data_IF_132575738420
#
_entry.id   IF_132575738420
#
_cell.length_a   1.000
_cell.length_b   1.000
_cell.length_c   1.000
_cell.angle_alpha   90.00
_cell.angle_beta   90.00
_cell.angle_gamma   90.00
#
_symmetry.space_group_name_H-M   'P 1'
#
loop_
_entity.id
_entity.type
_entity.pdbx_description
1 polymer ?
#
# COMPACT_ATOMS: atom_id res chain seq x y z
N UNK A 1 -30.36 42.80 -21.10
CA UNK A 1 -29.24 43.27 -20.33
C UNK A 1 -28.04 41.81 -20.44
N UNK A 2 -27.45 41.37 -20.78
CA UNK A 2 -26.36 40.46 -20.16
C UNK A 2 -25.56 40.73 -19.18
N UNK A 3 -25.90 40.32 -18.08
CA UNK A 3 -24.74 41.22 -16.61
C UNK A 3 -23.58 40.29 -16.62
N UNK A 4 -22.45 41.39 -17.22
CA UNK A 4 -21.30 40.68 -17.14
C UNK A 4 -20.40 40.18 -16.11
N UNK A 5 -20.77 40.80 -14.81
CA UNK A 5 -20.72 40.02 -13.54
C UNK A 5 -20.91 38.83 -13.00
N UNK A 6 -22.00 38.31 -14.00
CA UNK A 6 -22.30 37.27 -13.32
C UNK A 6 -21.68 36.10 -14.39
N UNK A 7 -21.13 36.10 -15.55
CA UNK A 7 -20.21 35.91 -16.11
C UNK A 7 -19.32 35.33 -15.79
N UNK A 8 -18.41 36.41 -15.28
CA UNK A 8 -17.30 36.16 -14.11
C UNK A 8 -17.36 35.52 -13.35
N UNK A 9 -18.41 35.67 -12.43
CA UNK A 9 -18.31 34.99 -11.86
C UNK A 9 -18.60 33.21 -11.57
N UNK A 10 -19.49 32.62 -12.79
CA UNK A 10 -19.65 31.66 -13.01
C UNK A 10 -18.44 30.85 -13.38
N UNK A 11 -17.44 31.66 -14.44
CA UNK A 11 -16.25 30.68 -14.86
C UNK A 11 -15.24 31.26 -13.29
N UNK A 12 -15.48 31.89 -12.67
CA UNK A 12 -14.66 31.86 -11.71
C UNK A 12 -14.69 30.60 -10.25
N UNK A 13 -16.10 30.57 -10.60
CA UNK A 13 -16.54 29.37 -9.69
C UNK A 13 -16.29 27.87 -10.23
N UNK A 14 -15.93 27.99 -11.73
CA UNK A 14 -15.59 26.39 -12.23
C UNK A 14 -14.08 26.15 -12.32
N UNK A 15 -13.66 27.29 -12.10
CA UNK A 15 -12.18 27.48 -12.00
C UNK A 15 -11.68 26.67 -10.68
N UNK A 16 -12.40 26.92 -9.49
CA UNK A 16 -12.15 26.55 -8.00
C UNK A 16 -13.10 24.83 -8.19
N UNK A 17 -13.48 24.54 -8.73
CA UNK A 17 -13.90 22.94 -9.01
C UNK A 17 -12.75 21.84 -9.71
N UNK A 18 -11.90 21.66 -8.29
CA UNK A 18 -10.96 20.41 -8.54
C UNK A 18 -9.72 20.32 -8.99
N UNK A 19 -9.31 20.37 -8.12
CA UNK A 19 -7.66 19.57 -7.96
C UNK A 19 -8.13 18.19 -8.37
N UNK A 20 -7.78 17.37 -9.42
CA UNK A 20 -8.17 15.94 -9.80
C UNK A 20 -6.87 15.54 -9.28
N UNK A 21 -7.14 15.12 -7.71
CA UNK A 21 -6.14 13.97 -7.34
C UNK A 21 -5.81 12.48 -8.42
N UNK A 22 -4.42 12.60 -9.02
CA UNK A 22 -4.00 12.18 -10.43
C UNK A 22 -3.66 10.79 -9.13
N UNK A 23 -3.18 11.19 -7.99
CA UNK A 23 -2.52 9.99 -7.10
C UNK A 23 -2.71 9.29 -6.08
N UNK A 24 -2.82 8.68 -5.68
CA UNK A 24 -2.89 8.08 -4.02
C UNK A 24 -1.63 7.47 -3.39
N UNK A 25 -1.79 7.43 -1.73
CA UNK A 25 -0.59 6.72 -1.14
C UNK A 25 -0.51 5.47 -1.14
N UNK A 26 0.43 4.86 -1.21
CA UNK A 26 1.01 2.99 -1.24
C UNK A 26 1.79 3.26 -0.41
N UNK A 27 2.21 1.54 0.00
CA UNK A 27 3.22 1.35 1.00
C UNK A 27 3.92 0.41 -0.18
N UNK A 28 4.97 0.30 -0.70
CA UNK A 28 6.02 -0.33 -1.51
C UNK A 28 6.77 -1.06 -0.40
N UNK A 29 6.47 -2.72 -0.31
CA UNK A 29 7.27 -3.61 0.59
C UNK A 29 8.06 -4.08 -0.51
N UNK A 30 9.11 -4.37 -0.17
CA UNK A 30 10.55 -4.87 -0.77
C UNK A 30 10.09 -5.99 0.57
N UNK A 31 10.29 -7.73 0.19
CA UNK A 31 10.67 -8.58 1.21
C UNK A 31 11.88 -9.71 0.61
N UNK A 32 12.73 -10.27 1.42
CA UNK A 32 13.69 -10.57 1.51
C UNK A 32 13.32 -11.80 1.91
N UNK A 33 13.57 -13.56 1.13
CA UNK A 33 13.35 -14.32 1.70
C UNK A 33 14.16 -15.51 1.59
N UNK A 34 14.37 -16.27 2.29
CA UNK A 34 15.60 -17.05 2.40
C UNK A 34 15.51 -18.54 3.01
N UNK A 35 15.97 -19.75 2.21
CA UNK A 35 16.07 -20.81 3.30
C UNK A 35 17.16 -21.25 4.22
N UNK A 36 16.69 -21.25 5.28
CA UNK A 36 17.51 -21.53 6.68
C UNK A 36 16.94 -23.24 7.07
N UNK A 37 17.81 -23.94 6.47
CA UNK A 37 17.62 -25.66 6.88
C UNK A 37 16.83 -25.92 5.80
N UNK A 38 16.33 -25.52 5.02
CA UNK A 38 15.37 -25.82 3.75
C UNK A 38 13.84 -25.45 3.89
N UNK A 39 13.84 -24.54 5.27
CA UNK A 39 12.72 -24.12 5.97
C UNK A 39 12.88 -22.04 5.13
N UNK A 40 12.13 -21.71 4.47
CA UNK A 40 11.84 -20.01 4.47
C UNK A 40 11.08 -19.47 5.40
N UNK A 41 12.37 -18.59 5.44
CA UNK A 41 12.63 -17.13 6.54
C UNK A 41 12.43 -15.83 5.64
N UNK A 42 11.39 -15.19 6.20
CA UNK A 42 11.47 -13.62 5.70
C UNK A 42 12.67 -12.72 6.49
N UNK A 43 13.65 -12.81 5.54
CA UNK A 43 14.95 -12.28 6.50
C UNK A 43 15.27 -10.84 6.71
N UNK A 44 13.96 -10.08 5.27
CA UNK A 44 13.80 -8.60 5.31
C UNK A 44 12.94 -8.25 5.05
N UNK A 45 12.30 -6.76 5.57
CA UNK A 45 10.95 -6.21 4.88
C UNK A 45 11.49 -4.54 5.06
N UNK A 46 11.74 -4.32 4.00
CA UNK A 46 11.79 -2.85 3.55
C UNK A 46 10.73 -2.20 2.78
N UNK A 47 10.11 -1.67 3.67
CA UNK A 47 8.72 -0.50 3.91
C UNK A 47 9.11 0.60 2.71
N UNK A 48 8.51 1.59 2.23
CA UNK A 48 8.75 3.13 1.02
C UNK A 48 7.79 3.09 0.87
N UNK A 49 7.50 4.37 1.64
CA UNK A 49 6.03 5.35 1.52
C UNK A 49 5.85 6.03 -0.28
N UNK A 50 4.78 5.56 -1.16
CA UNK A 50 4.91 6.15 -2.44
C UNK A 50 3.77 6.48 -2.92
N UNK A 51 3.12 6.49 -4.34
CA UNK A 51 2.50 7.50 -4.85
C UNK A 51 2.49 6.36 -6.23
N UNK A 52 1.12 5.71 -6.48
CA UNK A 52 0.89 5.38 -7.60
C UNK A 52 -0.57 6.35 -8.41
N UNK A 53 -0.71 6.36 -9.76
CA UNK A 53 -1.63 7.12 -10.30
C UNK A 53 -3.62 5.99 -9.78
N UNK A 54 -4.16 7.16 -9.51
CA UNK A 54 -5.55 6.52 -8.85
C UNK A 54 -6.34 5.17 -9.66
N UNK A 55 -6.22 5.50 -11.12
CA UNK A 55 -6.69 4.33 -11.51
C UNK A 55 -5.97 2.93 -11.75
N UNK A 56 -4.40 3.13 -11.38
CA UNK A 56 -3.71 2.07 -11.17
C UNK A 56 -3.81 1.35 -9.35
N UNK A 57 -4.38 1.88 -8.67
CA UNK A 57 -4.42 1.89 -7.41
C UNK A 57 -4.74 0.87 -6.54
N UNK A 58 -3.61 -0.36 -6.43
CA UNK A 58 -4.54 -1.88 -6.01
C UNK A 58 -5.37 -1.54 -4.74
N UNK A 59 -6.38 -2.35 -5.21
CA UNK A 59 -7.68 -2.81 -4.46
C UNK A 59 -7.79 -4.15 -3.85
N UNK A 60 -6.51 -4.39 -3.72
CA UNK A 60 -6.54 -6.25 -3.40
C UNK A 60 -5.97 -7.22 -4.78
N UNK A 61 -5.27 -8.30 -4.32
CA UNK A 61 -4.29 -8.74 -5.19
C UNK A 61 -5.11 -10.13 -4.55
N UNK A 62 -5.50 -10.92 -5.43
CA UNK A 62 -5.31 -12.72 -5.39
C UNK A 62 -4.54 -13.50 -6.71
N UNK A 63 -3.60 -14.49 -6.10
CA UNK A 63 -2.92 -15.12 -7.28
C UNK A 63 -2.49 -16.60 -6.46
N UNK A 64 -3.93 -16.87 -5.82
CA UNK A 64 -3.88 -18.09 -5.18
C UNK A 64 -2.71 -18.62 -4.32
N UNK A 65 -2.11 -19.95 -4.36
CA UNK A 65 -1.23 -20.54 -3.47
C UNK A 65 -0.53 -21.22 -4.12
N UNK A 66 0.47 -21.56 -4.08
CA UNK A 66 1.64 -21.02 -2.99
C UNK A 66 1.55 -19.50 -3.20
N UNK A 67 1.78 -18.41 -1.77
CA UNK A 67 1.95 -16.87 -2.12
C UNK A 67 2.80 -16.38 -1.15
N UNK A 68 3.36 -15.15 -1.16
CA UNK A 68 3.69 -14.16 -0.63
C UNK A 68 2.99 -13.03 -0.36
N UNK A 69 1.97 -12.95 1.18
CA UNK A 69 0.97 -12.38 0.64
C UNK A 69 1.29 -10.63 1.80
N UNK A 70 0.66 -10.07 1.90
CA UNK A 70 1.29 -8.38 2.57
C UNK A 70 -0.94 -7.84 3.31
N UNK A 71 -0.36 -7.54 4.28
CA UNK A 71 -1.69 -7.35 4.78
C UNK A 71 -0.98 -5.69 5.68
N UNK A 72 -1.86 -4.40 5.37
CA UNK A 72 -1.02 -2.95 5.90
C UNK A 72 -2.31 -3.04 7.36
N UNK A 73 -2.02 -2.53 8.26
CA UNK A 73 -2.56 -2.20 9.60
C UNK A 73 -2.49 -0.77 10.13
N UNK A 74 -3.22 0.31 9.73
CA UNK A 74 -2.82 1.59 10.15
C UNK A 74 -3.35 1.88 11.39
N UNK A 75 -2.88 2.30 12.69
CA UNK A 75 -2.98 2.49 14.14
C UNK A 75 -3.83 1.15 14.63
N UNK A 76 -3.46 0.00 14.17
CA UNK A 76 -3.84 -1.37 14.57
C UNK A 76 -5.25 -1.68 14.94
N UNK A 77 -6.00 -0.99 14.06
CA UNK A 77 -7.27 -0.78 13.98
C UNK A 77 -8.20 -1.16 12.68
N UNK A 78 -6.98 -0.32 11.42
CA UNK A 78 -7.80 -0.02 10.39
C UNK A 78 -6.74 -0.55 9.31
N UNK A 79 -7.68 -1.97 8.74
CA UNK A 79 -7.16 -3.01 7.59
C UNK A 79 -7.03 -2.44 6.51
N UNK A 80 -5.42 -2.38 5.98
CA UNK A 80 -5.73 -1.91 4.04
C UNK A 80 -6.21 -2.91 3.35
N UNK A 81 -6.10 -2.62 1.86
CA UNK A 81 -5.93 -3.49 0.95
C UNK A 81 -5.30 -4.92 0.93
N UNK A 82 -4.90 -5.74 1.02
CA UNK A 82 -4.38 -7.19 0.59
C UNK A 82 -3.72 -7.14 -0.42
N UNK A 83 -2.25 -7.55 -0.79
CA UNK A 83 -1.85 -7.62 -1.85
C UNK A 83 -0.53 -8.90 -1.61
N UNK A 84 -0.85 -9.74 -3.07
CA UNK A 84 -0.47 -10.91 -2.94
C UNK A 84 0.65 -11.02 -4.30
N UNK A 85 1.82 -11.57 -4.61
CA UNK A 85 2.48 -12.09 -5.58
C UNK A 85 2.63 -13.62 -5.32
N UNK A 86 3.30 -14.43 -6.16
CA UNK A 86 2.94 -16.18 -6.10
C UNK A 86 4.52 -16.03 -5.49
N UNK A 87 4.33 -17.04 -4.60
CA UNK A 87 5.82 -18.06 -4.32
C UNK A 87 6.17 -18.56 -4.68
N UNK A 88 7.56 -18.39 -5.22
CA UNK A 88 8.82 -19.51 -6.34
C UNK A 88 9.52 -19.76 -5.46
N UNK A 89 10.14 -19.71 -4.42
CA UNK A 89 11.30 -20.28 -3.63
C UNK A 89 11.69 -18.91 -2.91
N UNK A 90 12.95 -19.13 -2.54
CA UNK A 90 13.71 -18.09 -2.08
C UNK A 90 14.18 -16.94 -2.82
N UNK A 91 14.19 -15.41 -2.26
CA UNK A 91 14.09 -14.99 -3.20
C UNK A 91 13.67 -12.94 -2.54
N UNK A 92 13.71 -11.97 -3.79
CA UNK A 92 13.14 -10.82 -3.79
C UNK A 92 11.82 -10.59 -4.40
N UNK A 93 11.20 -10.19 -2.80
CA UNK A 93 9.58 -10.08 -3.56
C UNK A 93 9.44 -8.74 -3.32
N UNK A 94 8.21 -8.20 -4.58
CA UNK A 94 7.58 -6.96 -4.41
C UNK A 94 6.02 -6.82 -4.11
N UNK A 95 5.83 -6.12 -2.97
CA UNK A 95 4.35 -5.98 -3.07
C UNK A 95 3.82 -4.43 -3.04
N UNK A 96 2.95 -4.05 -3.62
CA UNK A 96 2.27 -2.53 -3.61
C UNK A 96 1.08 -2.78 -2.42
N UNK A 97 0.95 -2.28 -1.46
CA UNK A 97 -0.21 -2.11 -0.48
C UNK A 97 -0.77 -0.97 -0.48
N UNK A 98 -2.10 -1.16 -1.15
CA UNK A 98 -2.69 0.06 -1.71
C UNK A 98 -3.66 0.73 -0.10
N UNK A 99 -4.21 1.68 0.12
CA UNK A 99 -5.03 2.18 1.32
C UNK A 99 -6.40 2.11 1.08
N UNK A 100 -7.77 1.58 1.79
CA UNK A 100 -8.89 2.08 1.70
C UNK A 100 -9.31 3.57 1.14
N UNK A 101 -10.59 3.81 0.33
CA UNK A 101 -10.52 4.55 -0.19
C UNK A 101 -10.93 5.89 0.91
N UNK A 102 -11.51 5.33 1.85
CA UNK A 102 -12.34 6.01 3.28
C UNK A 102 -11.30 5.89 3.67
N UNK A 103 -10.09 5.43 4.29
CA UNK A 103 -9.53 5.52 5.38
C UNK A 103 -7.72 5.58 4.65
N UNK A 104 -7.08 6.85 3.97
CA UNK A 104 -5.91 6.99 3.49
C UNK A 104 -5.14 7.32 5.12
N UNK A 105 -3.87 7.16 4.52
CA UNK A 105 -2.96 7.00 5.73
C UNK A 105 -2.69 8.79 6.34
N UNK A 106 -2.89 9.51 7.67
CA UNK A 106 -2.74 11.13 8.12
C UNK A 106 -0.81 10.88 8.64
N UNK A 107 -0.88 12.34 8.53
CA UNK A 107 0.80 12.10 9.59
C UNK A 107 0.80 11.48 10.74
N UNK A 108 1.90 11.10 11.34
CA UNK A 108 1.87 10.10 12.72
C UNK A 108 1.32 8.96 12.67
N UNK A 109 0.55 8.65 11.46
CA UNK A 109 -0.12 7.19 11.39
C UNK A 109 1.08 5.73 11.88
N UNK A 110 0.81 5.08 12.43
CA UNK A 110 1.36 3.56 12.82
C UNK A 110 1.07 2.90 11.35
N UNK A 111 1.56 2.76 10.55
CA UNK A 111 1.94 1.79 9.29
C UNK A 111 2.25 0.57 9.25
N UNK A 112 1.28 -0.38 10.03
CA UNK A 112 2.17 -2.18 9.94
C UNK A 112 1.79 -2.73 9.07
N UNK A 113 2.86 -3.13 8.39
CA UNK A 113 2.77 -4.44 7.30
C UNK A 113 3.25 -5.70 7.88
N UNK A 114 2.00 -6.60 7.59
CA UNK A 114 2.78 -8.11 8.30
C UNK A 114 2.88 -9.16 6.74
N UNK A 115 3.59 -9.58 6.39
CA UNK A 115 4.03 -10.24 5.52
C UNK A 115 3.83 -11.58 5.93
N UNK A 116 2.97 -12.59 5.12
CA UNK A 116 2.93 -14.25 5.24
C UNK A 116 3.68 -14.58 3.58
N UNK A 117 4.17 -15.89 3.81
CA UNK A 117 4.35 -17.04 3.01
C UNK A 117 3.77 -17.77 2.98
N UNK A 118 2.74 -18.30 2.13
CA UNK A 118 1.99 -19.44 2.42
C UNK A 118 2.20 -20.62 1.04
N UNK A 119 2.30 -22.06 1.41
CA UNK A 119 2.11 -23.02 1.39
C UNK A 119 1.07 -22.99 -0.34
N UNK A 120 1.26 -24.13 -1.00
CA UNK A 120 0.14 -24.72 -1.68
C UNK A 120 -0.99 -25.04 -1.79
N UNK A 121 -1.23 -25.14 0.30
CA UNK A 121 -2.71 -25.55 1.05
C UNK A 121 -3.10 -24.33 1.65
N UNK A 122 -2.29 -22.85 1.16
CA UNK A 122 -2.28 -21.81 2.25
C UNK A 122 -2.31 -21.81 3.33
N UNK A 123 -1.41 -22.80 3.79
CA UNK A 123 -0.74 -22.56 5.07
C UNK A 123 0.11 -21.93 5.33
N UNK A 124 0.43 -20.71 6.21
CA UNK A 124 1.33 -19.89 6.38
C UNK A 124 2.78 -20.64 6.99
N UNK A 125 3.23 -21.00 6.42
CA UNK A 125 4.78 -21.36 6.59
C UNK A 125 6.11 -20.40 6.87
N UNK A 126 5.74 -19.31 6.89
CA UNK A 126 6.71 -18.00 7.46
C UNK A 126 6.02 -16.55 7.41
N UNK A 127 6.03 -16.19 8.59
CA UNK A 127 5.41 -14.43 9.16
C UNK A 127 6.26 -13.87 9.01
N UNK A 128 6.20 -12.34 9.08
CA UNK A 128 7.34 -11.18 8.92
C UNK A 128 6.38 -9.61 9.52
N UNK A 129 7.11 -9.14 9.86
CA UNK A 129 6.09 -7.88 10.09
C UNK A 129 7.22 -6.57 9.95
N UNK A 130 7.02 -5.68 9.75
CA UNK A 130 7.62 -4.21 9.61
C UNK A 130 6.84 -2.91 10.15
N UNK A 131 7.29 -1.90 10.96
CA UNK A 131 6.44 -0.94 11.28
C UNK A 131 6.93 0.52 10.43
N UNK A 132 6.36 1.21 9.45
CA UNK A 132 6.83 2.98 9.63
C UNK A 132 5.69 3.94 9.98
N UNK A 133 6.19 5.32 10.22
CA UNK A 133 5.17 6.01 10.94
C UNK A 133 5.08 7.40 9.66
N UNK A 134 3.83 7.56 9.00
CA UNK A 134 3.37 8.14 7.95
C UNK A 134 4.24 9.49 8.27
N UNK A 135 4.35 10.20 6.68
CA UNK A 135 5.19 11.68 7.58
C UNK A 135 6.43 12.06 8.03
N UNK A 136 6.93 10.99 8.46
CA UNK A 136 8.22 11.20 9.43
C UNK A 136 9.56 10.81 8.38
N UNK A 137 10.00 11.40 8.48
CA UNK A 137 11.73 11.40 7.93
C UNK A 137 12.14 11.67 9.12
N UNK A 138 13.10 10.55 9.39
CA UNK A 138 13.76 10.98 10.45
C UNK A 138 15.55 11.77 10.11
N UNK A 139 15.60 12.46 8.77
CA UNK A 139 16.47 13.03 8.12
C UNK A 139 16.47 14.63 8.27
N UNK A 140 15.25 15.24 8.79
CA UNK A 140 14.63 16.92 9.42
C UNK A 140 14.91 17.01 10.84
#
# INVERSE_FOLDING_TARGET
MRNPVLFLILSLLLAASGCIQTTVPVVKADIKIELIDGTPVITAINLTPSEVNILRAPAGTDVGFPSVNGQMIINFENVGYWAATPYRGAGNYLLTLGFRRDRLPEDLDHIKVVITVNDANGNTIARGQQMLIWGYNEDE
#
